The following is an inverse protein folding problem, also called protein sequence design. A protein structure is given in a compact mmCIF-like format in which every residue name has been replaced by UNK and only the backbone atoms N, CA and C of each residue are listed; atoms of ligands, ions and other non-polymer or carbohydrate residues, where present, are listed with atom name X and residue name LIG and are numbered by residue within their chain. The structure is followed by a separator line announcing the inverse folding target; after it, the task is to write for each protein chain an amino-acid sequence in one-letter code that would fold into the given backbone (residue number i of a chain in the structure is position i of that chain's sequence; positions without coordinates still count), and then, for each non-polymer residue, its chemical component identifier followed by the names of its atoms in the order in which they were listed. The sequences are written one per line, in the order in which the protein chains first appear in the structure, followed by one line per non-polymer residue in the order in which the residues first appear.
data_IF_436997220967
#
_entry.id   IF_436997220967
#
_cell.length_a   1.000
_cell.length_b   1.000
_cell.length_c   1.000
_cell.angle_alpha   90.00
_cell.angle_beta   90.00
_cell.angle_gamma   90.00
#
_symmetry.space_group_name_H-M   'P 1'
#
loop_
_entity.id
_entity.type
_entity.pdbx_description
1 polymer ?
#
# COMPACT_ATOMS: atom_id res chain seq x y z
N UNK A 1 14.31 9.42 -9.42
CA UNK A 1 13.99 8.47 -9.56
C UNK A 1 13.15 7.63 -8.44
N UNK A 2 11.94 7.40 -8.27
CA UNK A 2 10.96 6.72 -6.58
C UNK A 2 11.69 5.75 -6.27
N UNK A 3 11.88 5.61 -5.11
CA UNK A 3 11.72 3.95 -4.38
C UNK A 3 10.91 3.65 -4.23
N UNK A 4 10.48 2.26 -4.53
CA UNK A 4 9.90 1.14 -5.06
C UNK A 4 9.35 0.99 -3.29
N UNK A 5 8.10 0.55 -2.65
CA UNK A 5 7.61 0.62 -1.46
C UNK A 5 6.30 -0.05 -1.34
N UNK A 6 6.55 -0.98 -0.92
CA UNK A 6 4.88 -2.45 -0.75
C UNK A 6 4.79 -2.54 0.88
N UNK A 7 3.35 -1.80 0.76
CA UNK A 7 3.15 -1.78 2.82
C UNK A 7 2.18 -2.55 2.22
N UNK A 8 1.23 -3.27 2.88
CA UNK A 8 0.26 -4.35 3.58
C UNK A 8 -0.93 -3.31 3.92
N UNK A 9 -2.07 -3.32 3.38
CA UNK A 9 -3.21 -2.61 4.28
C UNK A 9 -4.41 -3.75 3.92
N UNK A 10 -5.04 -4.39 5.04
CA UNK A 10 -6.10 -5.14 5.31
C UNK A 10 -7.45 -3.87 4.87
N UNK A 11 -7.46 -2.74 5.72
CA UNK A 11 -8.81 -1.93 6.01
C UNK A 11 -8.98 -0.82 4.56
N UNK A 12 -9.43 -1.61 3.52
CA UNK A 12 -9.53 -1.33 1.83
C UNK A 12 -10.73 -1.58 1.78
N UNK A 13 -11.66 -0.70 0.75
CA UNK A 13 -12.43 -0.99 -0.05
C UNK A 13 -13.33 0.00 -1.21
N UNK A 14 -13.98 -1.01 -2.13
CA UNK A 14 -14.43 -0.19 -3.30
C UNK A 14 -15.77 0.95 -2.59
N UNK A 15 -15.39 1.84 -2.87
CA UNK A 15 -16.27 3.32 -2.60
C UNK A 15 -17.20 3.10 -3.76
N UNK A 16 -17.26 3.08 -5.05
CA UNK A 16 -17.91 3.27 -5.85
C UNK A 16 -17.63 2.65 -7.12
N UNK A 17 -18.50 2.25 -7.92
CA UNK A 17 -18.41 1.38 -9.40
C UNK A 17 -18.20 2.69 -10.69
N UNK A 18 -18.90 3.24 -10.86
CA UNK A 18 -19.09 4.42 -11.77
C UNK A 18 -18.42 6.05 -11.30
N UNK A 19 -17.55 6.80 -11.45
CA UNK A 19 -16.09 6.43 -11.61
C UNK A 19 -15.69 4.95 -10.32
N UNK A 20 -15.35 4.06 -11.22
CA UNK A 20 -14.57 3.44 -10.19
C UNK A 20 -13.83 3.73 -9.13
N UNK A 21 -13.99 3.92 -7.78
CA UNK A 21 -13.21 4.58 -6.50
C UNK A 21 -12.80 2.95 -5.60
N UNK A 22 -11.41 2.70 -5.37
CA UNK A 22 -11.27 2.19 -4.26
C UNK A 22 -10.46 3.09 -3.62
N UNK A 23 -10.40 2.75 -2.15
CA UNK A 23 -9.46 3.72 -0.97
C UNK A 23 -9.23 2.62 0.12
N UNK A 24 -7.83 2.93 1.16
CA UNK A 24 -7.66 2.29 2.28
C UNK A 24 -7.22 3.34 2.99
N UNK A 25 -7.11 2.60 4.28
CA UNK A 25 -6.86 3.59 5.62
C UNK A 25 -5.40 3.01 6.28
N UNK A 26 -4.87 4.28 6.54
CA UNK A 26 -3.27 4.05 6.82
C UNK A 26 -3.32 4.37 8.43
N UNK A 27 -3.17 3.40 9.52
CA UNK A 27 -2.61 3.66 10.87
C UNK A 27 -1.13 4.20 10.60
N UNK A 28 -1.45 5.89 11.50
CA UNK A 28 0.08 6.67 11.36
C UNK A 28 0.23 6.60 9.50
N UNK A 29 1.35 7.71 9.69
CA UNK A 29 1.98 8.57 8.19
C UNK A 29 2.99 7.43 7.88
N UNK A 30 2.63 6.69 6.97
CA UNK A 30 4.12 5.83 6.26
C UNK A 30 4.27 5.97 5.38
N UNK A 31 5.30 5.57 4.75
CA UNK A 31 6.30 5.50 3.31
C UNK A 31 5.23 5.57 2.39
N UNK A 32 4.12 4.55 2.40
CA UNK A 32 3.63 4.52 1.12
C UNK A 32 2.38 5.76 1.07
N UNK A 33 2.13 6.55 2.41
CA UNK A 33 1.01 7.45 2.41
C UNK A 33 1.94 8.77 1.77
N UNK A 34 2.92 9.26 2.33
CA UNK A 34 4.14 9.84 1.97
C UNK A 34 4.26 10.40 0.26
N UNK A 35 4.39 9.14 0.34
CA UNK A 35 4.63 8.57 -1.56
C UNK A 35 3.72 9.14 -2.39
N UNK A 36 1.97 8.98 -1.95
CA UNK A 36 1.10 9.01 -2.74
C UNK A 36 0.94 9.77 -2.32
N UNK A 37 1.40 11.22 -1.18
CA UNK A 37 0.86 12.41 -1.06
C UNK A 37 1.89 13.37 -1.93
N UNK A 38 3.08 12.96 -2.19
CA UNK A 38 4.27 13.01 -3.07
C UNK A 38 3.61 13.08 -4.63
N UNK A 39 3.52 11.77 -4.75
CA UNK A 39 3.64 11.70 -6.32
C UNK A 39 1.85 12.00 -7.05
N UNK A 40 0.78 11.87 -5.86
CA UNK A 40 -0.46 11.65 -6.76
C UNK A 40 -0.93 10.16 -7.07
N UNK A 41 -0.08 9.01 -7.08
CA UNK A 41 -0.65 8.15 -7.78
C UNK A 41 -0.49 6.79 -6.76
N UNK A 42 -0.70 5.66 -6.56
CA UNK A 42 -0.67 4.31 -6.12
C UNK A 42 -1.22 3.51 -7.08
N UNK A 43 -0.68 1.81 -6.27
CA UNK A 43 -1.57 1.03 -7.39
C UNK A 43 -1.53 -0.27 -6.27
N UNK A 44 -2.43 -0.29 -6.18
CA UNK A 44 -3.01 -1.90 -5.07
C UNK A 44 -3.18 -2.79 -5.84
N UNK A 45 -2.68 -3.71 -5.10
CA UNK A 45 -1.96 -5.42 -5.27
C UNK A 45 -3.12 -6.03 -4.72
N UNK A 46 -3.84 -7.17 -5.00
CA UNK A 46 -4.50 -7.92 -4.61
C UNK A 46 -3.88 -8.79 -4.16
N UNK A 47 -3.18 -9.76 -2.79
CA UNK A 47 -2.30 -10.92 -2.48
C UNK A 47 -3.57 -12.15 -2.10
N UNK A 48 -3.58 -13.27 -2.50
CA UNK A 48 -4.13 -14.05 -2.67
C UNK A 48 -3.40 -14.80 -1.74
N UNK A 49 -4.38 -16.66 -1.36
CA UNK A 49 -3.40 -17.00 -0.02
C UNK A 49 -2.08 -17.97 -0.39
N UNK A 50 -1.74 -17.93 -1.88
CA UNK A 50 0.06 -18.66 -1.80
C UNK A 50 0.73 -17.16 -1.70
N UNK A 51 0.43 -15.82 -1.71
CA UNK A 51 1.60 -14.85 -1.81
C UNK A 51 1.21 -14.63 -0.03
N UNK A 52 0.52 -14.61 0.97
CA UNK A 52 0.56 -14.43 1.97
C UNK A 52 1.42 -14.46 3.02
N UNK A 53 2.60 -15.44 3.03
CA UNK A 53 3.46 -15.13 3.94
C UNK A 53 4.65 -14.19 3.32
N UNK A 54 4.06 -14.20 1.95
CA UNK A 54 5.71 -12.89 1.08
C UNK A 54 4.97 -11.77 1.40
N UNK A 55 3.61 -11.24 1.52
CA UNK A 55 2.72 -10.23 2.00
C UNK A 55 3.10 -9.55 3.34
N UNK A 56 3.19 -11.08 4.20
CA UNK A 56 3.27 -10.41 5.54
C UNK A 56 4.58 -9.87 5.83
N UNK A 57 5.82 -10.78 5.38
CA UNK A 57 6.60 -10.24 5.45
C UNK A 57 7.01 -8.48 4.94
N UNK A 58 6.14 -8.22 3.61
CA UNK A 58 5.94 -6.78 3.82
C UNK A 58 5.59 -6.21 4.76
N UNK A 59 5.06 -6.36 5.85
CA UNK A 59 4.59 -5.49 6.88
C UNK A 59 5.96 -5.03 8.06
N UNK A 60 7.05 -5.20 7.66
CA UNK A 60 8.22 -5.47 8.62
C UNK A 60 8.20 -3.74 8.35
N UNK A 61 8.15 -2.84 9.80
CA UNK A 61 8.82 -1.86 9.73
C UNK A 61 10.12 -1.28 9.36
N UNK A 62 10.09 -1.14 8.62
CA UNK A 62 11.79 -0.18 8.37
C UNK A 62 12.25 1.04 8.11
N UNK A 63 13.36 1.38 8.18
CA UNK A 63 13.71 2.79 7.68
C UNK A 63 12.71 3.51 6.83
N UNK A 64 12.72 4.85 6.27
CA UNK A 64 12.52 5.33 5.84
C UNK A 64 13.31 5.27 4.37
N UNK A 65 12.90 4.97 2.79
CA UNK A 65 13.85 4.50 2.02
C UNK A 65 14.42 3.11 1.72
N UNK A 66 14.19 2.48 2.37
CA UNK A 66 14.02 1.11 2.26
C UNK A 66 12.66 0.30 1.37
N UNK A 67 12.86 -0.82 0.99
CA UNK A 67 12.00 -1.24 0.35
C UNK A 67 10.96 -2.16 1.34
N UNK A 68 9.95 -2.11 1.45
CA UNK A 68 9.32 -3.22 2.72
C UNK A 68 8.71 -4.38 1.83
#
# INVERSE_FOLDING_TARGET
AGLRNLAPYSFFNCFNYRPPIIGFASTGWKDSVANIVETGEFVWNLATRPLAEAMNHSSIPLPRGEDE
#
